data_IF_905654857125
#
_entry.id   IF_905654857125
#
_cell.length_a   1.000
_cell.length_b   1.000
_cell.length_c   1.000
_cell.angle_alpha   90.00
_cell.angle_beta   90.00
_cell.angle_gamma   90.00
#
_symmetry.space_group_name_H-M   'P 1'
#
loop_
_entity.id
_entity.type
_entity.pdbx_description
1 polymer ?
#
# COMPACT_ATOMS: atom_id res chain seq x y z
N UNK A 1 -3.73 20.87 7.62
CA UNK A 1 -3.73 19.78 8.08
C UNK A 1 -4.09 18.72 6.58
N UNK A 2 -3.46 18.62 5.60
CA UNK A 2 -3.59 17.74 4.80
C UNK A 2 -4.53 16.39 5.55
N UNK A 3 -5.46 16.34 5.23
CA UNK A 3 -6.17 14.81 5.32
C UNK A 3 -5.71 13.56 4.63
N UNK A 4 -4.10 13.44 5.17
CA UNK A 4 -4.23 11.46 5.14
C UNK A 4 -5.00 10.83 4.84
N UNK A 5 -5.36 10.29 3.82
CA UNK A 5 -6.87 9.66 3.31
C UNK A 5 -6.70 8.66 3.69
N UNK A 6 -8.38 8.00 3.77
CA UNK A 6 -8.98 6.89 4.68
C UNK A 6 -8.04 5.69 4.23
N UNK A 7 -8.19 4.27 4.91
CA UNK A 7 -7.36 3.28 4.51
C UNK A 7 -7.85 2.11 4.02
N UNK A 8 -6.55 2.29 2.73
CA UNK A 8 -7.92 1.50 1.69
C UNK A 8 -6.52 0.14 1.04
N UNK A 9 -6.93 -0.36 0.23
CA UNK A 9 -6.01 -1.73 -0.13
C UNK A 9 -6.25 -1.07 -1.97
N UNK A 10 -5.37 -0.89 -2.42
CA UNK A 10 -5.58 -0.50 -3.91
C UNK A 10 -4.54 -2.18 -4.46
N UNK A 11 -5.34 -2.43 -5.66
CA UNK A 11 -5.29 -3.25 -6.39
C UNK A 11 -4.98 -2.78 -8.35
N UNK A 12 -3.43 -2.56 -8.76
CA UNK A 12 -3.37 -1.90 -9.56
C UNK A 12 -3.29 -3.19 -10.90
N UNK A 13 -3.56 -3.16 -12.25
CA UNK A 13 -3.07 -4.15 -12.83
C UNK A 13 -2.04 -3.51 -14.23
N UNK A 14 -1.36 -3.43 -13.72
CA UNK A 14 -0.07 -2.60 -14.74
C UNK A 14 0.77 -3.75 -15.94
N UNK A 15 1.10 -2.69 -17.07
CA UNK A 15 2.38 -3.79 -18.06
C UNK A 15 3.67 -3.26 -16.82
N UNK A 16 4.72 -4.61 -16.66
CA UNK A 16 5.06 -4.25 -15.87
C UNK A 16 6.58 -3.20 -16.57
N UNK A 17 6.79 -3.30 -18.23
CA UNK A 17 7.86 -2.57 -18.80
C UNK A 17 7.45 -1.42 -18.96
N UNK A 18 5.73 -1.06 -18.73
CA UNK A 18 5.42 0.70 -18.94
C UNK A 18 5.83 1.09 -17.59
N UNK A 19 6.07 0.60 -16.77
CA UNK A 19 6.60 0.71 -15.25
C UNK A 19 8.34 1.76 -15.07
N UNK A 20 8.66 3.04 -15.16
CA UNK A 20 9.62 3.43 -15.15
C UNK A 20 10.56 3.12 -13.74
N UNK A 21 12.06 2.86 -13.59
CA UNK A 21 12.87 2.82 -12.96
C UNK A 21 13.51 1.20 -13.38
N UNK A 22 14.55 1.10 -12.37
CA UNK A 22 15.54 -0.38 -12.01
C UNK A 22 14.22 -1.14 -11.52
N UNK A 23 14.84 -2.40 -11.65
CA UNK A 23 14.49 -3.84 -11.16
C UNK A 23 14.50 -3.34 -9.97
N UNK A 24 13.77 -4.23 -9.17
CA UNK A 24 13.13 -3.65 -7.67
C UNK A 24 12.72 -2.33 -7.04
N UNK A 25 12.58 -1.36 -8.07
CA UNK A 25 11.81 -0.13 -7.81
C UNK A 25 10.59 0.63 -8.37
N UNK A 26 10.46 -0.44 -9.78
CA UNK A 26 8.87 -0.37 -10.37
C UNK A 26 7.97 -0.38 -9.51
N UNK A 27 7.49 -1.30 -8.50
CA UNK A 27 6.10 -1.60 -7.89
C UNK A 27 6.52 -0.20 -6.72
N UNK A 28 7.40 0.63 -6.25
CA UNK A 28 7.48 1.82 -5.51
C UNK A 28 7.11 2.68 -6.56
N UNK A 29 7.27 2.77 -7.55
CA UNK A 29 7.04 4.44 -8.81
C UNK A 29 5.64 4.06 -9.20
N UNK A 30 5.40 2.77 -9.11
CA UNK A 30 4.04 2.93 -9.76
C UNK A 30 3.40 3.73 -8.82
N UNK A 31 3.48 3.45 -7.79
CA UNK A 31 2.46 3.83 -5.96
C UNK A 31 2.95 4.67 -5.83
N UNK A 32 4.17 5.54 -6.02
CA UNK A 32 4.11 7.30 -6.22
C UNK A 32 3.55 7.74 -7.34
N UNK A 33 3.52 7.20 -8.33
CA UNK A 33 2.86 7.59 -9.89
C UNK A 33 1.24 8.15 -9.32
N UNK A 34 0.81 6.73 -8.83
CA UNK A 34 -0.35 6.39 -8.24
C UNK A 34 -1.16 7.50 -7.52
N UNK A 35 -0.21 7.38 -6.15
CA UNK A 35 -0.50 8.82 -5.11
C UNK A 35 -0.49 9.97 -5.79
N UNK A 36 0.14 10.05 -6.46
CA UNK A 36 0.26 11.53 -6.91
C UNK A 36 -0.54 11.72 -8.10
N UNK A 37 -1.05 11.26 -8.68
CA UNK A 37 -1.69 11.75 -9.86
C UNK A 37 -3.61 11.47 -9.33
N UNK A 38 -3.84 10.58 -8.86
CA UNK A 38 -5.01 9.92 -8.23
C UNK A 38 -5.49 10.84 -6.98
N UNK A 39 -4.22 10.79 -5.78
CA UNK A 39 -4.78 11.16 -4.43
C UNK A 39 -4.33 12.32 -3.89
N UNK A 40 -3.70 12.75 -4.73
CA UNK A 40 -3.03 13.79 -4.83
C UNK A 40 -1.93 14.10 -3.54
N UNK A 41 -1.30 13.11 -3.20
CA UNK A 41 -0.31 13.27 -1.96
C UNK A 41 0.44 11.96 -2.30
N UNK A 42 1.65 12.59 -1.69
CA UNK A 42 3.18 11.50 -1.25
C UNK A 42 2.90 9.97 -0.92
N UNK A 43 3.62 8.84 -1.48
CA UNK A 43 3.60 7.50 -1.17
C UNK A 43 4.63 7.18 -0.33
N UNK A 44 4.12 7.04 1.45
CA UNK A 44 5.04 7.05 2.40
C UNK A 44 5.25 5.85 2.68
N UNK A 45 6.24 5.52 2.16
CA UNK A 45 7.01 3.99 2.61
C UNK A 45 7.86 3.99 3.82
N UNK A 46 7.57 4.72 4.59
CA UNK A 46 8.31 5.34 5.73
C UNK A 46 7.80 4.29 6.78
N UNK A 47 7.56 3.39 7.40
CA UNK A 47 7.20 2.78 8.53
C UNK A 47 7.32 3.24 9.45
N UNK A 48 6.48 4.10 10.74
CA UNK A 48 5.74 5.36 11.43
C UNK A 48 5.35 4.21 12.87
N UNK A 49 5.12 4.22 13.92
CA UNK A 49 3.85 4.51 14.97
C UNK A 49 2.75 4.80 14.16
N UNK A 50 2.41 5.86 13.67
CA UNK A 50 0.95 6.14 13.59
C UNK A 50 0.19 5.77 12.12
N UNK A 51 1.42 6.24 11.09
CA UNK A 51 0.66 5.71 9.42
C UNK A 51 1.81 5.28 8.66
N UNK A 52 1.36 4.57 7.90
CA UNK A 52 2.53 4.42 6.72
C UNK A 52 1.94 3.84 5.31
N UNK A 53 2.48 3.46 4.13
CA UNK A 53 2.26 2.75 3.17
C UNK A 53 2.95 1.78 2.98
N UNK A 54 2.24 0.47 2.92
CA UNK A 54 2.63 -0.54 2.05
C UNK A 54 2.57 -1.53 0.59
N UNK A 55 3.71 -1.74 -0.03
CA UNK A 55 3.57 -2.24 -1.08
C UNK A 55 3.77 -3.99 -0.94
N UNK A 56 3.09 -4.76 -1.44
CA UNK A 56 2.94 -5.90 -1.53
C UNK A 56 4.04 -6.35 -2.72
N UNK A 57 4.87 -7.13 -3.05
CA UNK A 57 5.70 -7.56 -4.34
C UNK A 57 5.10 -9.23 -5.13
N UNK A 58 4.64 -9.18 -5.96
CA UNK A 58 4.08 -10.31 -6.39
C UNK A 58 4.96 -10.94 -7.72
N UNK A 59 5.47 -11.88 -7.36
CA UNK A 59 6.06 -12.98 -8.32
C UNK A 59 5.72 -12.17 -10.02
N UNK A 60 7.05 -12.43 -10.77
CA UNK A 60 7.09 -11.53 -12.31
C UNK A 60 7.09 -10.06 -12.23
N UNK A 61 6.47 -9.33 -10.90
CA UNK A 61 6.69 -7.63 -11.14
C UNK A 61 7.63 -6.88 -11.82
N UNK A 62 8.90 -7.45 -11.96
CA UNK A 62 10.10 -7.31 -12.75
C UNK A 62 10.28 -7.80 -13.71
N UNK A 63 9.67 -8.44 -14.38
CA UNK A 63 9.41 -8.85 -15.86
C UNK A 63 10.17 -8.40 -16.76
N UNK A 64 11.31 -8.77 -17.36
CA UNK A 64 11.51 -7.80 -18.92
C UNK A 64 10.72 -8.00 -20.19
N UNK A 65 9.92 -8.90 -20.02
CA UNK A 65 8.87 -8.84 -21.04
C UNK A 65 7.80 -7.88 -20.42
N UNK A 66 6.59 -7.34 -21.78
CA UNK A 66 6.05 -6.64 -21.35
C UNK A 66 4.83 -7.36 -20.83
N UNK A 67 4.59 -8.32 -20.06
CA UNK A 67 3.53 -8.89 -19.16
C UNK A 67 3.13 -8.53 -18.44
N UNK A 68 1.41 -8.24 -17.74
CA UNK A 68 0.73 -7.57 -17.12
C UNK A 68 1.00 -8.54 -15.67
N UNK A 69 0.92 -7.54 -14.60
CA UNK A 69 0.47 -8.00 -13.48
C UNK A 69 -0.09 -6.92 -12.34
N UNK A 70 -0.63 -8.09 -11.52
CA UNK A 70 -1.34 -6.98 -10.46
C UNK A 70 0.12 -6.79 -9.27
N UNK A 71 -0.75 -5.52 -8.95
CA UNK A 71 0.27 -4.81 -7.78
C UNK A 71 -0.60 -4.47 -6.46
N UNK A 72 0.21 -4.25 -5.27
CA UNK A 72 -1.18 -4.37 -4.26
C UNK A 72 -0.07 -3.21 -3.06
N UNK A 73 -1.10 -2.52 -2.95
CA UNK A 73 -1.09 -0.94 -2.24
C UNK A 73 -1.93 -0.79 -1.04
N UNK A 74 -0.98 -1.39 0.06
CA UNK A 74 -2.35 -0.63 1.82
C UNK A 74 -1.84 0.70 1.87
N UNK A 75 -2.60 1.27 1.99
CA UNK A 75 -2.70 2.75 2.16
C UNK A 75 -2.94 2.87 3.36
N UNK A 76 -1.93 3.95 4.42
CA UNK A 76 -2.32 4.35 5.53
C UNK A 76 -2.47 3.91 6.75
N UNK A 77 -1.82 2.53 6.27
CA UNK A 77 -1.39 1.38 7.51
C UNK A 77 -1.54 1.54 8.85
N UNK A 78 -2.83 1.85 10.22
CA UNK A 78 -2.12 2.22 11.25
C UNK A 78 -2.08 0.77 11.98
N UNK A 79 -2.75 0.09 12.18
CA UNK A 79 -2.66 -1.19 12.80
C UNK A 79 -2.68 -2.24 12.24
N UNK A 80 -2.51 -3.48 12.69
CA UNK A 80 -2.44 -4.94 12.48
C UNK A 80 -4.12 -5.35 12.15
N UNK A 81 -4.46 -5.76 10.93
CA UNK A 81 -5.55 -6.70 10.60
C UNK A 81 -5.53 -7.83 10.51
N UNK A 82 -6.55 -8.67 11.13
CA UNK A 82 -6.44 -10.48 10.65
C UNK A 82 -7.40 -9.96 9.10
N UNK A 83 -7.36 -11.07 8.46
CA UNK A 83 -7.95 -10.98 6.88
C UNK A 83 -9.83 -10.57 7.11
N UNK A 84 -10.20 -11.09 7.73
CA UNK A 84 -11.88 -11.10 8.14
C UNK A 84 -12.16 -9.81 8.47
N UNK A 85 -11.37 -9.14 9.27
CA UNK A 85 -11.43 -7.70 9.80
C UNK A 85 -11.11 -6.50 8.62
N UNK A 86 -10.08 -7.18 7.83
CA UNK A 86 -9.33 -6.26 6.43
C UNK A 86 -10.75 -6.22 5.79
N UNK A 87 -11.39 -7.24 5.38
CA UNK A 87 -12.24 -7.39 4.36
C UNK A 87 -13.50 -7.05 4.70
N UNK A 88 -14.10 -6.97 5.82
CA UNK A 88 -14.96 -6.01 6.63
C UNK A 88 -14.77 -4.89 6.19
N UNK A 89 -13.61 -3.88 6.98
CA UNK A 89 -13.14 -2.51 7.05
C UNK A 89 -12.57 -1.65 6.34
N UNK A 90 -12.08 -2.14 5.40
CA UNK A 90 -11.11 -1.57 4.31
C UNK A 90 -11.51 -1.79 3.47
N UNK A 91 -11.92 -0.18 2.37
CA UNK A 91 -12.03 -0.62 1.08
C UNK A 91 -11.22 -0.64 0.49
N UNK A 92 -11.80 -2.10 -0.84
CA UNK A 92 -11.12 -2.39 -2.01
C UNK A 92 -10.97 -1.83 -3.59
N UNK A 93 -9.76 -0.73 -3.46
CA UNK A 93 -10.07 -0.82 -5.17
C UNK A 93 -8.96 -1.14 -5.78
N UNK A 94 -9.94 -1.35 -7.72
CA UNK A 94 -8.93 -2.36 -8.61
C UNK A 94 -8.98 -0.86 -9.20
N UNK A 95 -7.95 -0.93 -9.98
CA UNK A 95 -7.27 -0.21 -10.89
C UNK A 95 -6.71 -1.49 -12.50
N UNK A 96 -7.04 -0.68 -13.29
CA UNK A 96 -6.27 -1.27 -14.90
C UNK A 96 -5.55 0.32 -15.18
N UNK A 97 -4.26 -0.21 -15.48
CA UNK A 97 -3.85 1.12 -15.90
C UNK A 97 -3.00 1.03 -17.24
N UNK A 98 -2.45 2.15 -17.78
CA UNK A 98 -1.38 1.91 -18.77
C UNK A 98 -1.03 3.24 -19.52
N UNK A 99 -0.14 3.02 -19.89
CA UNK A 99 0.70 4.27 -20.39
C UNK A 99 0.23 4.84 -21.52
N UNK A 100 -0.01 6.13 -21.93
CA UNK A 100 -0.48 6.49 -23.34
C UNK A 100 0.03 7.99 -23.38
N UNK A 101 1.22 8.38 -24.45
CA UNK A 101 1.62 9.69 -24.79
C UNK A 101 1.97 10.14 -23.68
N UNK A 102 2.84 9.23 -22.66
CA UNK A 102 3.92 9.45 -21.87
C UNK A 102 3.11 10.29 -20.53
N UNK A 103 1.54 9.61 -20.49
CA UNK A 103 0.52 10.25 -19.11
C UNK A 103 -0.13 8.76 -19.06
N UNK A 104 -0.06 8.68 -17.25
CA UNK A 104 -0.54 7.30 -16.79
C UNK A 104 -2.30 7.16 -16.62
N UNK A 105 -3.09 6.71 -17.50
CA UNK A 105 -4.16 6.56 -17.46
C UNK A 105 -4.82 5.52 -16.32
N UNK A 106 -5.52 5.72 -15.27
CA UNK A 106 -6.08 4.49 -14.13
C UNK A 106 -7.58 4.51 -14.34
N UNK A 107 -7.98 3.29 -15.12
CA UNK A 107 -9.38 3.25 -14.92
C UNK A 107 -10.06 2.37 -14.07
N UNK A 108 -10.83 2.45 -13.27
CA UNK A 108 -11.48 1.76 -12.31
C UNK A 108 -12.33 0.76 -12.66
N UNK A 109 -12.07 -0.77 -12.06
CA UNK A 109 -12.61 -1.81 -12.44
C UNK A 109 -13.35 -2.76 -11.02
N UNK A 110 -14.64 -1.84 -11.21
CA UNK A 110 -15.49 -3.05 -9.57
C UNK A 110 -15.54 -4.35 -10.26
N UNK A 111 -15.97 -4.63 -11.43
CA UNK A 111 -15.68 -5.48 -12.01
C UNK A 111 -14.91 -7.12 -11.80
N UNK A 112 -13.47 -6.64 -11.22
CA UNK A 112 -12.76 -7.44 -11.34
C UNK A 112 -12.08 -7.23 -9.28
N UNK A 113 -13.18 -7.28 -8.75
CA UNK A 113 -12.92 -6.78 -7.45
C UNK A 113 -12.92 -8.13 -6.68
N UNK A 114 -13.85 -9.03 -7.11
CA UNK A 114 -14.16 -10.54 -6.64
C UNK A 114 -12.34 -11.44 -6.39
N UNK A 115 -12.16 -10.96 -8.06
CA UNK A 115 -10.81 -11.99 -8.39
C UNK A 115 -9.65 -11.41 -7.83
N UNK A 116 -9.71 -9.65 -7.30
CA UNK A 116 -8.27 -9.05 -7.04
C UNK A 116 -8.41 -9.60 -5.53
N UNK A 117 -9.50 -9.29 -5.17
CA UNK A 117 -9.33 -9.79 -3.09
C UNK A 117 -8.96 -11.09 -3.19
N UNK A 118 -9.48 -12.08 -4.22
CA UNK A 118 -9.10 -13.84 -3.80
C UNK A 118 -7.51 -13.62 -4.31
N UNK A 119 -7.00 -13.09 -5.32
CA UNK A 119 -5.49 -12.88 -5.44
C UNK A 119 -4.43 -12.31 -4.27
N UNK A 120 -5.75 -10.97 -3.62
CA UNK A 120 -4.96 -10.80 -2.41
C UNK A 120 -5.03 -11.12 -1.19
N UNK A 121 -5.27 -12.28 -0.93
CA UNK A 121 -5.87 -12.69 0.22
C UNK A 121 -4.49 -13.53 1.00
N UNK A 122 -3.52 -14.20 0.09
CA UNK A 122 -2.35 -14.01 0.70
C UNK A 122 -0.96 -13.45 1.31
N UNK A 123 -2.03 -11.99 1.08
CA UNK A 123 -1.18 -10.70 1.44
C UNK A 123 -1.01 -9.92 2.60
N UNK A 124 -1.12 -10.21 4.10
CA UNK A 124 -1.04 -9.54 4.80
C UNK A 124 -1.17 -8.03 4.76
N UNK A 125 -2.11 -7.62 5.44
CA UNK A 125 -1.99 -6.26 5.54
C UNK A 125 -1.43 -5.04 6.30
N UNK A 126 -0.67 -4.34 5.25
CA UNK A 126 0.47 -4.00 5.54
C UNK A 126 1.85 -4.03 5.61
N UNK A 127 1.70 -5.90 5.27
CA UNK A 127 2.91 -6.49 5.14
C UNK A 127 3.44 -6.56 6.65
N UNK A 128 3.56 -8.01 6.95
CA UNK A 128 4.56 -8.58 8.26
C UNK A 128 5.74 -8.01 8.82
N UNK A 129 6.30 -7.80 8.38
CA UNK A 129 7.49 -7.35 8.55
C UNK A 129 7.42 -5.47 9.16
N UNK A 130 6.80 -5.04 8.00
CA UNK A 130 6.41 -3.70 8.87
C UNK A 130 5.69 -3.50 10.01
N UNK A 131 4.65 -4.09 9.90
CA UNK A 131 3.68 -4.19 10.81
C UNK A 131 4.44 -4.35 12.69
N UNK A 132 5.93 -5.17 12.28
CA UNK A 132 6.15 -5.74 13.45
C UNK A 132 7.52 -4.31 14.00
N UNK A 133 7.65 -3.83 13.22
CA UNK A 133 8.30 -2.88 13.03
C UNK A 133 7.42 -1.80 13.72
N UNK A 134 6.30 -1.24 12.66
CA UNK A 134 4.99 -0.01 13.33
C UNK A 134 4.83 -0.61 14.93
N UNK A 135 4.67 -1.69 14.91
CA UNK A 135 3.86 -2.27 17.01
C UNK A 135 5.16 -2.05 17.33
N UNK A 136 6.42 -2.22 17.36
CA UNK A 136 7.52 -1.60 17.98
C UNK A 136 7.97 -0.52 18.24
N UNK A 137 7.30 0.37 17.73
CA UNK A 137 7.39 1.57 17.66
C UNK A 137 5.96 2.54 18.47
N UNK A 138 5.09 1.94 18.26
CA UNK A 138 3.97 2.21 19.22
C UNK A 138 4.45 1.93 20.74
N UNK A 139 5.01 0.21 20.50
CA UNK A 139 5.16 0.04 22.08
C UNK A 139 6.21 1.30 22.59
N UNK A 140 7.26 1.70 22.09
CA UNK A 140 8.28 2.87 22.74
C UNK A 140 7.68 3.63 22.69
N UNK A 141 6.76 4.71 22.11
CA UNK A 141 6.40 5.62 22.67
C UNK A 141 5.39 5.66 23.49
N UNK A 142 4.35 4.69 24.10
CA UNK A 142 3.45 4.36 24.67
C UNK A 142 4.61 4.25 26.15
N UNK A 143 5.30 3.37 26.20
CA UNK A 143 6.31 3.10 27.58
C UNK A 143 6.82 4.71 27.75
N UNK A 144 7.44 5.10 27.21
CA UNK A 144 8.04 6.89 27.00
C UNK A 144 6.87 7.71 27.66
N UNK A 145 6.04 7.45 27.18
CA UNK A 145 4.84 7.91 28.02
C UNK A 145 4.22 7.43 29.40
N UNK A 146 4.46 6.94 29.52
CA UNK A 146 4.47 6.08 30.78
C UNK A 146 4.94 6.40 32.17
N UNK A 147 6.17 6.40 31.80
CA UNK A 147 7.47 6.90 32.36
C UNK A 147 7.41 8.09 33.08
N UNK A 148 6.89 8.98 31.89
CA UNK A 148 7.10 10.35 31.95
C UNK A 148 5.43 10.63 32.92
N UNK A 149 4.55 9.78 33.33
CA UNK A 149 3.67 10.28 34.27
C UNK A 149 3.95 10.04 35.48
N UNK A 150 4.51 9.12 35.91
CA UNK A 150 5.18 8.39 36.85
C UNK A 150 6.07 9.58 37.74
N UNK A 151 6.63 10.00 37.16
CA UNK A 151 7.46 11.45 37.46
C UNK A 151 7.10 12.32 38.05
N UNK A 152 5.60 12.78 38.31
CA UNK A 152 4.84 13.90 38.48
C UNK A 152 3.99 13.25 39.68
N UNK A 153 4.34 12.53 40.50
CA UNK A 153 3.35 11.84 41.33
C UNK A 153 3.96 12.13 42.73
#
# INVERSE_FOLDING_TARGET
MESDGKESRIIIRARVTDIPGELCRRPITLGEIFCTNILGRSFNTKVSASKFDAVHIPHGFDSDKPVKRWFIYDLNVACNLEEKELLARIPHHVYQTSLVDNQWIFVERDAWLPNAKSYCAMFCWGGRREQEIAEALRKKETGFIASASTINS
#
